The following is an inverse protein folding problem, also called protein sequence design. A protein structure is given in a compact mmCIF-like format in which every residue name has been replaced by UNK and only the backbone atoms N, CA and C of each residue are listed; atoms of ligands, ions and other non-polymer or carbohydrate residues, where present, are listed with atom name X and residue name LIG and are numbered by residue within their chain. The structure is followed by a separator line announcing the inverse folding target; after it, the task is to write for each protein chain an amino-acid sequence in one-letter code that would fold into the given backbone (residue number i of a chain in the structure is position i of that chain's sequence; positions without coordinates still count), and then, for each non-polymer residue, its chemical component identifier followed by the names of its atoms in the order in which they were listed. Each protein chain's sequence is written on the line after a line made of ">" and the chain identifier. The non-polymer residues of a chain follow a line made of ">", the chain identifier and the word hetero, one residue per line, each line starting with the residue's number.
data_IF_049715423243
#
_entry.id   IF_049715423243
#
_cell.length_a   1.000
_cell.length_b   1.000
_cell.length_c   1.000
_cell.angle_alpha   90.00
_cell.angle_beta   90.00
_cell.angle_gamma   90.00
#
_symmetry.space_group_name_H-M   'P 1'
#
loop_
_entity.id
_entity.type
_entity.pdbx_description
1 polymer ?
#
# COMPACT_ATOMS: atom_id res chain seq x y z
N UNK A 1 18.63 2.95 -9.04
CA UNK A 1 17.65 2.85 -8.36
C UNK A 1 16.30 2.14 -9.29
N UNK A 2 15.94 1.28 -9.65
CA UNK A 2 14.56 0.42 -9.95
C UNK A 2 13.66 1.00 -9.34
N UNK A 3 12.59 2.49 -9.56
CA UNK A 3 11.71 2.93 -9.18
C UNK A 3 10.39 1.76 -9.39
N UNK A 4 10.08 1.48 -8.28
CA UNK A 4 9.05 0.30 -8.69
C UNK A 4 7.55 0.88 -8.34
N UNK A 5 7.32 0.93 -9.61
CA UNK A 5 6.33 2.09 -10.66
C UNK A 5 4.85 1.08 -10.39
N UNK A 6 3.97 1.40 -10.18
CA UNK A 6 2.79 0.38 -10.38
C UNK A 6 2.37 0.11 -11.60
N UNK A 7 2.47 -1.69 -11.99
CA UNK A 7 1.74 -2.09 -13.31
C UNK A 7 0.64 -1.42 -13.46
N UNK A 8 0.57 -1.07 -14.78
CA UNK A 8 -0.93 -0.73 -15.54
C UNK A 8 -1.84 -2.04 -15.87
N UNK A 9 -1.27 -3.23 -15.50
CA UNK A 9 -2.32 -4.52 -15.33
C UNK A 9 -3.28 -4.85 -14.57
N UNK A 10 -2.63 -4.09 -12.88
CA UNK A 10 -3.41 -4.16 -12.03
C UNK A 10 -4.88 -3.31 -12.17
N UNK A 11 -4.82 -2.27 -12.63
CA UNK A 11 -5.43 -0.94 -12.87
C UNK A 11 -6.55 -1.55 -14.22
N UNK A 12 -6.47 -2.01 -15.39
CA UNK A 12 -6.94 -3.14 -16.46
C UNK A 12 -7.56 -3.75 -16.02
N UNK A 13 -7.46 -4.66 -15.27
CA UNK A 13 -8.24 -5.87 -14.59
C UNK A 13 -9.76 -5.49 -13.62
N UNK A 14 -9.34 -4.21 -12.91
CA UNK A 14 -10.03 -3.54 -12.01
C UNK A 14 -10.97 -3.15 -13.05
N UNK A 15 -10.77 -2.38 -14.12
CA UNK A 15 -11.87 -1.79 -15.00
C UNK A 15 -12.24 -2.92 -15.94
N UNK A 16 -12.00 -4.04 -16.07
CA UNK A 16 -12.88 -5.08 -16.54
C UNK A 16 -13.66 -5.94 -15.55
N UNK A 17 -13.31 -6.00 -14.35
CA UNK A 17 -13.40 -6.53 -13.59
C UNK A 17 -15.24 -5.78 -13.08
N UNK A 18 -15.02 -4.21 -12.81
CA UNK A 18 -15.97 -3.77 -12.21
C UNK A 18 -17.43 -3.73 -12.89
N UNK A 19 -18.58 -3.48 -12.67
CA UNK A 19 -19.76 -3.94 -13.68
C UNK A 19 -20.05 -2.42 -13.71
N UNK A 20 -20.39 -2.39 -14.75
CA UNK A 20 -20.96 -1.01 -15.31
C UNK A 20 -21.14 0.09 -14.31
N UNK A 21 -20.90 1.65 -14.43
CA UNK A 21 -21.32 2.46 -13.60
C UNK A 21 -20.78 2.16 -12.23
N UNK A 22 -19.84 0.82 -12.24
CA UNK A 22 -18.96 1.39 -10.89
C UNK A 22 -18.15 2.25 -10.34
N UNK A 23 -17.23 2.20 -8.89
CA UNK A 23 -16.27 2.69 -9.14
C UNK A 23 -15.07 1.93 -9.23
N UNK A 24 -13.76 2.36 -9.78
CA UNK A 24 -12.21 1.94 -9.61
C UNK A 24 -11.35 2.75 -8.60
N UNK A 25 -11.27 2.31 -7.55
CA UNK A 25 -10.29 2.90 -6.89
C UNK A 25 -9.23 2.20 -6.67
N UNK A 26 -8.09 3.64 -7.04
CA UNK A 26 -6.64 3.03 -7.06
C UNK A 26 -5.68 3.80 -5.81
N UNK A 27 -5.00 2.74 -5.34
CA UNK A 27 -4.43 2.78 -3.97
C UNK A 27 -3.05 2.64 -4.30
N UNK A 28 -2.47 2.03 -5.13
CA UNK A 28 -1.59 1.97 -5.92
C UNK A 28 -0.37 3.23 -6.00
N UNK A 29 1.09 2.95 -5.99
CA UNK A 29 1.32 4.37 -6.25
C UNK A 29 2.28 3.98 -8.16
N UNK A 30 1.53 5.45 -8.88
CA UNK A 30 2.02 5.06 -10.31
C UNK A 30 3.22 6.28 -10.66
N UNK A 31 4.41 5.58 -11.17
CA UNK A 31 5.46 6.86 -11.88
C UNK A 31 4.69 7.60 -12.97
N UNK A 32 5.07 8.12 -13.37
CA UNK A 32 4.35 9.38 -14.79
C UNK A 32 4.48 8.76 -15.73
N UNK A 33 5.40 7.50 -16.23
CA UNK A 33 5.20 6.74 -17.53
C UNK A 33 4.13 5.68 -17.60
N UNK A 34 3.44 5.82 -16.70
CA UNK A 34 2.20 4.41 -16.71
C UNK A 34 1.10 5.04 -17.49
N UNK A 35 0.98 4.49 -18.80
CA UNK A 35 0.29 5.31 -19.60
C UNK A 35 -0.73 4.54 -20.88
N UNK A 36 -0.78 3.00 -20.22
CA UNK A 36 -1.67 1.82 -21.03
C UNK A 36 -2.70 1.93 -19.92
N UNK A 37 -3.68 3.04 -19.69
CA UNK A 37 -4.69 2.74 -19.19
C UNK A 37 -6.15 2.99 -20.38
N UNK A 38 -6.63 2.30 -19.87
CA UNK A 38 -8.22 1.40 -21.28
C UNK A 38 -9.16 2.26 -20.77
N UNK A 39 -8.97 3.74 -21.73
CA UNK A 39 -10.00 4.90 -21.21
C UNK A 39 -11.59 5.03 -21.71
N UNK A 40 -11.40 4.04 -22.96
CA UNK A 40 -12.01 3.20 -23.49
C UNK A 40 -13.55 2.73 -22.96
N UNK A 41 -12.77 2.12 -22.48
CA UNK A 41 -13.42 1.23 -21.60
C UNK A 41 -14.15 1.92 -20.14
N UNK A 42 -13.68 2.34 -19.47
CA UNK A 42 -14.30 3.71 -18.04
C UNK A 42 -15.18 4.30 -18.76
N UNK A 43 -14.74 4.89 -20.09
CA UNK A 43 -15.95 5.88 -20.65
C UNK A 43 -17.35 4.91 -20.82
N UNK A 44 -17.43 3.87 -22.04
CA UNK A 44 -18.26 3.10 -22.06
C UNK A 44 -18.91 2.07 -21.36
N UNK A 45 -17.83 2.09 -20.27
CA UNK A 45 -18.96 1.35 -18.53
C UNK A 45 -19.36 2.78 -17.61
N UNK A 46 -19.05 3.75 -18.58
CA UNK A 46 -19.44 4.96 -17.55
C UNK A 46 -19.12 4.73 -15.40
N UNK A 47 -17.84 4.59 -16.10
CA UNK A 47 -17.46 3.77 -14.43
C UNK A 47 -16.84 5.12 -13.91
N UNK A 48 -16.55 5.60 -12.68
CA UNK A 48 -16.04 6.21 -11.89
C UNK A 48 -14.53 6.19 -11.31
N UNK A 49 -13.32 6.64 -12.05
CA UNK A 49 -12.25 6.44 -11.27
C UNK A 49 -11.84 7.44 -10.12
N UNK A 50 -11.22 6.55 -9.12
CA UNK A 50 -10.94 7.53 -7.85
C UNK A 50 -9.41 6.79 -7.61
N UNK A 51 -8.26 8.11 -7.35
CA UNK A 51 -6.98 7.58 -7.05
C UNK A 51 -6.30 9.13 -5.70
N UNK A 52 -5.82 8.66 -4.95
CA UNK A 52 -5.22 9.71 -3.96
C UNK A 52 -3.68 9.13 -3.91
N UNK A 53 -2.93 9.83 -3.79
CA UNK A 53 -1.05 9.53 -2.48
C UNK A 53 -2.20 9.60 -1.15
N UNK A 54 -2.12 8.05 -0.74
CA UNK A 54 -2.24 8.05 0.81
C UNK A 54 -2.28 9.37 1.89
N UNK A 55 -3.64 9.68 2.28
CA UNK A 55 -3.82 10.72 3.00
C UNK A 55 -3.89 10.82 4.36
N UNK A 56 -2.51 10.37 4.48
CA UNK A 56 -2.42 10.22 6.11
C UNK A 56 -2.77 10.98 6.92
N UNK A 57 -2.16 12.12 7.09
CA UNK A 57 -2.74 13.42 7.94
C UNK A 57 -4.70 13.34 7.79
N UNK A 58 -4.92 13.06 7.24
CA UNK A 58 -6.67 13.20 6.92
C UNK A 58 -7.36 11.99 7.50
N UNK A 59 -6.69 11.03 7.49
CA UNK A 59 -7.18 9.62 8.20
C UNK A 59 -7.00 9.26 9.57
N UNK A 60 -6.04 9.82 9.98
CA UNK A 60 -5.02 9.81 11.06
C UNK A 60 -6.27 9.73 12.56
N UNK A 61 -6.48 10.41 12.41
CA UNK A 61 -7.47 10.52 13.93
C UNK A 61 -8.77 9.30 13.74
N UNK A 62 -9.17 9.05 12.50
CA UNK A 62 -9.96 8.17 12.70
C UNK A 62 -9.48 7.06 12.41
N UNK A 63 -8.40 6.78 12.73
CA UNK A 63 -7.35 5.20 12.75
C UNK A 63 -6.82 5.04 13.64
N UNK A 64 -6.69 6.02 14.58
CA UNK A 64 -6.05 6.15 16.20
C UNK A 64 -7.10 5.31 16.90
N UNK A 65 -8.90 6.08 16.41
CA UNK A 65 -10.04 6.04 17.35
C UNK A 65 -10.31 4.32 17.16
N UNK A 66 -10.05 3.83 16.17
CA UNK A 66 -10.31 2.21 15.11
C UNK A 66 -9.32 1.46 16.45
N UNK A 67 -7.55 1.73 16.40
CA UNK A 67 -6.54 1.20 17.21
C UNK A 67 -7.45 1.65 18.67
N UNK A 68 -7.46 2.26 19.07
CA UNK A 68 -7.82 2.33 20.27
C UNK A 68 -8.90 1.96 21.43
N UNK A 69 -10.38 1.81 20.34
CA UNK A 69 -11.38 0.77 20.65
C UNK A 69 -10.79 -0.74 19.90
N UNK A 70 -9.85 -1.21 19.75
CA UNK A 70 -9.33 -2.51 19.66
C UNK A 70 -9.56 -2.84 18.08
N UNK A 71 -10.49 -1.82 17.55
CA UNK A 71 -10.61 -2.87 15.87
C UNK A 71 -10.03 -2.97 15.12
N UNK A 72 -8.84 -2.62 15.20
CA UNK A 72 -7.57 -2.94 14.65
C UNK A 72 -6.43 -3.22 15.31
N UNK A 73 -5.67 -3.51 14.98
CA UNK A 73 -4.90 -4.15 15.46
C UNK A 73 -2.96 -4.09 14.76
N UNK A 74 -2.56 -2.83 14.87
CA UNK A 74 -1.37 -2.65 13.66
C UNK A 74 -0.51 -3.46 14.43
N UNK A 75 -0.14 -3.91 15.68
CA UNK A 75 1.10 -4.37 16.61
C UNK A 75 1.22 -6.08 15.80
N UNK A 76 0.00 -6.40 15.42
CA UNK A 76 0.12 -8.19 15.15
C UNK A 76 0.56 -7.97 13.46
N UNK A 77 1.35 -6.90 12.60
CA UNK A 77 2.20 -6.79 11.72
C UNK A 77 3.59 -6.80 12.21
N UNK A 78 3.77 -6.64 13.05
CA UNK A 78 5.22 -6.45 13.59
C UNK A 78 5.71 -7.66 14.21
N UNK A 79 6.38 -8.91 13.32
CA UNK A 79 6.96 -9.68 13.28
C UNK A 79 8.56 -9.53 14.16
N UNK A 80 9.09 -8.67 13.31
CA UNK A 80 10.96 -8.77 13.83
C UNK A 80 10.87 -7.01 14.48
N UNK A 81 11.99 -7.60 15.54
CA UNK A 81 12.26 -5.87 16.26
C UNK A 81 14.10 -6.02 16.18
N UNK A 82 14.23 -5.02 15.73
CA UNK A 82 16.15 -4.73 15.24
C UNK A 82 16.22 -3.26 16.06
N UNK A 83 17.33 -3.59 16.83
CA UNK A 83 17.91 -2.29 17.30
C UNK A 83 18.45 -1.35 16.25
N UNK A 84 19.06 -0.03 16.09
CA UNK A 84 19.03 0.98 15.26
C UNK A 84 20.42 0.03 14.38
N UNK A 85 21.46 0.10 15.62
CA UNK A 85 22.85 -0.74 14.47
C UNK A 85 22.72 -2.03 14.20
N UNK A 86 21.64 -3.03 13.88
CA UNK A 86 21.25 -3.47 13.29
C UNK A 86 20.69 -3.38 11.98
N UNK A 87 19.91 -1.90 11.46
CA UNK A 87 19.20 -1.77 10.36
C UNK A 87 19.60 -2.70 9.25
N UNK A 88 20.61 -2.89 8.81
CA UNK A 88 21.56 -3.63 7.76
C UNK A 88 21.04 -5.06 7.04
N UNK A 89 20.95 -5.40 8.74
CA UNK A 89 19.99 -6.92 9.11
C UNK A 89 18.81 -7.52 8.57
N UNK A 90 17.79 -6.22 9.28
CA UNK A 90 16.52 -6.04 9.41
C UNK A 90 16.37 -5.52 7.96
N UNK A 91 16.81 -4.99 6.66
CA UNK A 91 16.58 -4.45 5.53
C UNK A 91 16.88 -6.19 4.79
N UNK A 92 18.06 -6.79 4.71
CA UNK A 92 18.16 -8.09 4.47
C UNK A 92 17.08 -8.71 4.62
N UNK A 93 16.68 -9.27 5.93
CA UNK A 93 15.88 -9.99 6.19
C UNK A 93 14.08 -9.60 5.56
N UNK A 94 13.52 -8.56 5.76
CA UNK A 94 12.94 -7.92 5.44
C UNK A 94 12.79 -8.25 3.16
N UNK A 95 14.06 -7.50 3.09
CA UNK A 95 14.41 -7.53 1.38
C UNK A 95 13.89 -9.03 0.64
N UNK A 96 14.85 -9.83 1.58
CA UNK A 96 14.80 -11.44 0.89
C UNK A 96 14.09 -12.12 1.91
N UNK A 97 12.77 -11.62 2.24
CA UNK A 97 11.62 -12.43 2.71
C UNK A 97 11.90 -13.34 3.70
N UNK A 98 12.83 -13.50 4.50
CA UNK A 98 13.70 -14.66 5.31
C UNK A 98 12.35 -14.62 6.55
N UNK A 99 12.53 -15.69 7.39
CA UNK A 99 12.39 -15.78 8.68
C UNK A 99 10.89 -15.54 8.83
N UNK A 100 10.01 -15.53 7.68
CA UNK A 100 8.63 -14.64 8.05
C UNK A 100 8.40 -13.64 8.15
N UNK A 101 9.25 -12.67 8.11
CA UNK A 101 9.08 -11.07 8.22
C UNK A 101 8.17 -10.33 6.99
N UNK A 102 7.43 -10.15 8.03
CA UNK A 102 6.02 -9.35 7.11
C UNK A 102 6.65 -7.79 7.49
N UNK A 103 6.62 -6.91 8.62
CA UNK A 103 7.49 -6.17 9.28
C UNK A 103 8.17 -6.07 10.41
N UNK A 104 9.37 -5.27 10.25
CA UNK A 104 10.39 -5.20 10.91
C UNK A 104 10.11 -3.87 11.64
N UNK A 105 10.34 -3.84 12.45
CA UNK A 105 10.22 -2.38 13.87
C UNK A 105 11.81 -2.53 14.32
N UNK A 106 12.48 -1.14 13.82
CA UNK A 106 13.18 -0.62 14.60
C UNK A 106 13.63 -0.15 15.53
N UNK A 107 14.24 -0.11 16.56
CA UNK A 107 14.10 0.61 17.98
C UNK A 107 15.12 1.45 18.46
N UNK A 108 15.20 2.23 18.25
CA UNK A 108 15.56 3.82 18.49
C UNK A 108 16.33 4.16 20.11
N UNK A 109 17.20 3.92 20.76
CA UNK A 109 17.31 4.06 21.96
C UNK A 109 17.15 2.51 22.65
N UNK A 110 17.88 2.84 23.99
CA UNK A 110 17.37 1.45 25.22
C UNK A 110 16.35 1.72 25.46
N UNK A 111 15.51 0.58 25.55
CA UNK A 111 14.22 0.28 26.14
C UNK A 111 14.39 -0.06 27.60
#
# INVERSE_FOLDING_TARGET
>A
LKLQGGSPVAVNWAIDSVRKGGTVSILGAYGPLVTSVRLGDIMNKGLTVRGNQAPVKRQWPRLLEHIQAGHIRPSELLTHRFPLEHIAEAYHVFSSKLDDCIKPLIVVGEE
#
